data_IF_430349975803
#
_entry.id   IF_430349975803
#
_cell.length_a   1.000
_cell.length_b   1.000
_cell.length_c   1.000
_cell.angle_alpha   90.00
_cell.angle_beta   90.00
_cell.angle_gamma   90.00
#
_symmetry.space_group_name_H-M   'P 1'
#
loop_
_entity.id
_entity.type
_entity.pdbx_description
1 polymer ?
#
# COMPACT_ATOMS: atom_id res chain seq x y z
N UNK A 1 21.86 -3.92 -14.35
CA UNK A 1 21.22 -4.63 -14.77
C UNK A 1 20.40 -4.82 -14.59
N UNK A 2 19.75 -5.08 -14.71
CA UNK A 2 18.54 -5.50 -14.21
C UNK A 2 18.40 -6.40 -14.00
N UNK A 3 18.99 -6.60 -14.32
CA UNK A 3 18.51 -7.89 -13.83
C UNK A 3 17.88 -8.30 -12.70
N UNK A 4 18.39 -7.83 -11.65
CA UNK A 4 17.94 -7.29 -10.76
C UNK A 4 16.21 -7.06 -10.29
N UNK A 5 15.42 -7.55 -9.88
CA UNK A 5 14.04 -7.22 -9.52
C UNK A 5 14.28 -6.48 -8.33
N UNK A 6 14.42 -5.03 -8.47
CA UNK A 6 14.35 -4.81 -6.46
C UNK A 6 12.60 -4.60 -5.86
N UNK A 7 12.25 -5.36 -4.92
CA UNK A 7 11.00 -4.95 -4.69
C UNK A 7 10.72 -3.52 -3.81
N UNK A 8 10.37 -2.73 -4.54
CA UNK A 8 9.54 -1.40 -4.26
C UNK A 8 8.65 -0.87 -3.32
N UNK A 9 8.42 -2.03 -2.81
CA UNK A 9 7.40 -1.71 -2.28
C UNK A 9 7.83 -1.56 -0.67
N UNK A 10 7.80 -0.44 0.08
CA UNK A 10 8.35 -0.07 0.93
C UNK A 10 7.79 -0.86 2.35
N UNK A 11 8.57 -1.15 3.11
CA UNK A 11 7.66 -1.68 4.45
C UNK A 11 7.52 -0.82 5.89
N UNK A 12 6.54 -0.38 6.37
CA UNK A 12 5.91 0.52 7.72
C UNK A 12 6.70 -0.34 8.52
N UNK A 13 7.34 0.05 9.53
CA UNK A 13 8.15 -0.18 10.44
C UNK A 13 7.20 0.30 12.05
N UNK A 14 7.07 -0.01 12.73
CA UNK A 14 7.33 0.57 14.62
C UNK A 14 6.17 1.77 14.45
N UNK A 15 5.11 1.44 13.82
CA UNK A 15 3.90 2.07 13.65
C UNK A 15 4.55 3.58 12.75
N UNK A 16 5.54 4.00 11.93
CA UNK A 16 5.74 5.10 11.32
C UNK A 16 5.02 5.31 9.95
N UNK A 17 4.49 5.70 9.55
CA UNK A 17 4.16 6.36 8.00
C UNK A 17 4.68 7.60 7.47
N UNK A 18 5.54 7.96 8.15
CA UNK A 18 5.89 9.30 7.58
C UNK A 18 6.83 9.60 6.23
N UNK A 19 7.04 8.63 5.96
CA UNK A 19 7.89 8.58 4.47
C UNK A 19 6.35 8.23 3.58
N UNK A 20 5.60 7.67 3.79
CA UNK A 20 4.17 7.41 3.28
C UNK A 20 3.73 9.30 3.13
N UNK A 21 3.68 9.98 4.07
CA UNK A 21 2.76 11.19 4.04
C UNK A 21 4.08 12.32 3.73
N UNK A 22 5.21 11.63 3.37
CA UNK A 22 5.80 13.03 2.84
C UNK A 22 5.40 12.80 1.06
N UNK A 23 5.47 11.58 0.13
CA UNK A 23 5.34 11.00 -0.32
C UNK A 23 4.19 11.96 -1.13
N UNK A 24 4.44 12.70 -2.60
CA UNK A 24 3.37 13.20 -3.50
C UNK A 24 2.27 12.29 -3.48
N UNK A 25 2.51 11.30 -3.89
CA UNK A 25 1.55 9.54 -4.35
C UNK A 25 1.44 8.62 -3.31
N UNK A 26 0.97 8.25 -2.46
CA UNK A 26 1.24 6.99 -1.97
C UNK A 26 -0.20 5.64 -1.89
N UNK A 27 0.16 4.78 -2.01
CA UNK A 27 -0.45 3.33 -1.48
C UNK A 27 -0.12 3.20 -0.52
N UNK A 28 -0.89 2.94 0.62
CA UNK A 28 -0.66 1.83 1.51
C UNK A 28 -1.82 0.62 1.83
N UNK A 29 -0.63 -0.51 1.88
CA UNK A 29 -1.75 -1.59 2.17
C UNK A 29 -1.35 -2.20 3.45
N UNK A 30 -2.37 -2.32 3.89
CA UNK A 30 -2.61 -2.60 5.57
C UNK A 30 -2.80 -4.32 5.45
N UNK A 31 -2.04 -5.17 6.05
CA UNK A 31 -2.12 -6.90 5.53
C UNK A 31 -1.44 -7.29 6.61
N UNK A 32 -1.52 -8.48 6.93
CA UNK A 32 -0.93 -9.59 7.86
C UNK A 32 -0.66 -11.06 6.80
N UNK A 33 0.42 -11.24 7.86
CA UNK A 33 1.22 -12.48 7.26
C UNK A 33 -0.09 -14.12 7.13
N UNK A 34 -1.07 -13.80 7.61
CA UNK A 34 -1.73 -14.85 8.01
C UNK A 34 -3.09 -14.70 7.11
N UNK A 35 -2.96 -13.96 6.25
CA UNK A 35 -4.08 -13.11 5.65
C UNK A 35 -4.22 -13.91 4.08
N UNK A 36 -4.99 -14.62 3.74
CA UNK A 36 -4.82 -15.21 2.29
C UNK A 36 -4.96 -14.41 1.25
N UNK A 37 -6.43 -13.52 1.30
CA UNK A 37 -6.13 -12.27 0.57
C UNK A 37 -5.63 -11.66 0.48
N UNK A 38 -4.60 -11.16 1.29
CA UNK A 38 -2.94 -10.40 1.05
C UNK A 38 -2.26 -10.83 0.80
N UNK A 39 -2.00 -12.07 0.78
CA UNK A 39 -0.83 -13.22 0.51
C UNK A 39 -0.98 -12.56 -1.48
N UNK A 40 -2.20 -13.14 -1.57
CA UNK A 40 -2.76 -12.79 -3.27
C UNK A 40 -2.67 -11.32 -3.37
N UNK A 41 -2.36 -10.36 -2.66
CA UNK A 41 -2.33 -9.02 -3.60
C UNK A 41 -0.75 -8.42 -3.75
N UNK A 42 -0.10 -9.16 -2.41
CA UNK A 42 1.34 -8.84 -2.50
C UNK A 42 2.03 -8.48 -3.73
N UNK A 43 2.30 -10.00 -4.56
CA UNK A 43 2.68 -9.70 -6.02
C UNK A 43 1.95 -8.89 -6.80
N UNK A 44 1.04 -8.12 -6.78
CA UNK A 44 0.32 -6.96 -7.59
C UNK A 44 0.58 -6.25 -7.20
N UNK A 45 0.63 -5.51 -5.73
CA UNK A 45 1.61 -4.41 -5.45
C UNK A 45 2.67 -4.10 -6.02
N UNK A 46 3.57 -5.67 -5.91
CA UNK A 46 4.95 -5.51 -6.08
C UNK A 46 5.26 -5.06 -7.56
N UNK A 47 4.48 -5.55 -8.83
CA UNK A 47 4.19 -5.41 -9.87
C UNK A 47 3.79 -3.68 -10.23
N UNK A 48 3.24 -3.34 -9.43
CA UNK A 48 2.40 -1.84 -9.74
C UNK A 48 3.72 -1.04 -9.27
N UNK A 49 3.75 -1.23 -8.09
CA UNK A 49 5.49 -0.88 -7.17
C UNK A 49 6.23 -0.46 -8.56
N UNK A 50 6.81 -1.55 -9.53
CA UNK A 50 8.04 -1.32 -11.07
C UNK A 50 7.43 -0.40 -11.74
N UNK A 51 5.69 -0.61 -12.17
CA UNK A 51 5.58 -0.11 -13.04
C UNK A 51 5.48 1.40 -12.69
N UNK A 52 4.70 1.93 -11.75
CA UNK A 52 4.59 2.95 -11.28
C UNK A 52 5.80 4.09 -10.57
N UNK A 53 6.97 3.19 -10.60
CA UNK A 53 8.33 3.60 -9.95
C UNK A 53 8.26 5.39 -10.76
N UNK A 54 8.51 6.19 -9.28
CA UNK A 54 8.29 7.62 -9.65
C UNK A 54 7.48 8.42 -9.61
N UNK A 55 6.23 7.78 -10.08
CA UNK A 55 5.00 8.58 -10.02
C UNK A 55 4.33 7.98 -8.50
N UNK A 56 4.55 7.11 -7.72
CA UNK A 56 3.38 6.52 -6.87
C UNK A 56 4.46 5.37 -6.05
N UNK A 57 4.62 6.20 -4.56
CA UNK A 57 5.17 5.00 -3.94
C UNK A 57 4.42 4.42 -3.09
N UNK A 58 4.88 2.92 -2.89
CA UNK A 58 3.62 1.49 -2.18
C UNK A 58 4.67 1.37 -1.22
N UNK A 59 3.74 0.86 -0.16
CA UNK A 59 3.85 0.83 1.48
C UNK A 59 3.33 -0.55 2.02
N UNK A 60 3.91 -0.84 2.63
CA UNK A 60 2.95 -2.19 2.83
C UNK A 60 3.23 -2.20 4.71
N UNK A 61 1.74 -2.52 5.65
CA UNK A 61 1.73 -2.34 6.79
C UNK A 61 1.30 -3.49 7.50
N UNK A 62 2.51 -3.95 7.82
CA UNK A 62 1.76 -5.65 8.69
C UNK A 62 0.94 -5.28 10.13
N UNK A 63 0.14 -5.22 10.21
CA UNK A 63 -0.95 -5.19 11.01
C UNK A 63 -0.50 -5.73 12.38
N UNK A 64 0.30 -6.47 12.23
CA UNK A 64 0.43 -7.54 14.00
C UNK A 64 1.76 -6.69 14.37
N UNK A 65 2.20 -5.72 13.04
CA UNK A 65 3.37 -5.04 13.81
C UNK A 65 3.46 -3.21 13.60
N UNK A 66 2.41 -3.13 13.32
CA UNK A 66 2.26 -1.49 13.26
C UNK A 66 0.67 -1.79 14.21
N UNK A 67 0.52 -2.20 15.24
CA UNK A 67 -1.43 -2.41 15.52
C UNK A 67 -1.88 -0.61 16.05
N UNK A 68 -1.15 0.00 16.47
CA UNK A 68 -1.47 1.67 16.61
C UNK A 68 -1.53 1.90 15.97
N UNK A 69 -0.47 2.07 14.60
CA UNK A 69 -1.49 2.82 13.53
C UNK A 69 -2.23 2.52 13.03
N UNK A 70 -2.40 0.90 12.78
CA UNK A 70 -4.18 0.04 12.07
C UNK A 70 -4.83 0.87 13.16
N UNK A 71 -4.96 1.12 14.08
CA UNK A 71 -6.31 1.34 15.14
C UNK A 71 -6.11 3.05 14.79
N UNK A 72 -5.71 3.55 14.71
CA UNK A 72 -5.38 5.08 14.54
C UNK A 72 -6.18 5.10 12.79
N UNK A 73 -5.67 4.44 12.12
CA UNK A 73 -6.73 4.52 10.77
C UNK A 73 -8.01 3.74 10.71
N UNK A 74 -8.63 3.38 11.77
CA UNK A 74 -9.38 2.13 11.80
C UNK A 74 -9.46 1.18 10.89
N UNK A 75 -8.26 0.23 11.02
CA UNK A 75 -7.99 -0.79 10.11
C UNK A 75 -8.88 -1.41 10.82
N UNK A 76 -10.28 -2.24 10.05
CA UNK A 76 -11.00 -3.47 10.99
C UNK A 76 -11.44 -4.80 10.40
N UNK A 77 -10.52 -4.49 8.56
CA UNK A 77 -10.29 -5.43 7.99
C UNK A 77 -9.10 -5.65 6.88
N UNK A 78 -8.80 -6.68 6.64
CA UNK A 78 -7.45 -6.58 5.69
C UNK A 78 -7.81 -7.75 4.69
N UNK A 79 -6.98 -7.52 3.13
CA UNK A 79 -6.05 -5.96 3.19
C UNK A 79 -6.81 -4.83 2.93
N UNK A 80 -6.46 -3.72 3.53
CA UNK A 80 -7.11 -2.57 3.74
C UNK A 80 -6.09 -1.61 3.02
N UNK A 81 -6.40 -0.97 1.83
CA UNK A 81 -5.63 -0.43 1.38
C UNK A 81 -6.15 1.67 0.74
N UNK A 82 -5.14 2.74 1.23
CA UNK A 82 -5.31 3.57 1.74
C UNK A 82 -4.48 4.54 -0.16
N UNK A 83 -5.31 5.38 -0.24
CA UNK A 83 -4.94 6.09 -1.22
C UNK A 83 -3.95 7.91 -0.19
N UNK A 84 -3.36 8.20 -0.46
CA UNK A 84 -2.30 9.45 -0.05
C UNK A 84 -2.06 10.35 -1.62
N UNK A 85 -2.61 11.49 -1.15
CA UNK A 85 -2.41 12.61 -1.99
C UNK A 85 -1.34 13.60 -1.31
N UNK A 86 0.06 14.16 -1.44
CA UNK A 86 0.84 15.25 -0.29
C UNK A 86 -0.03 15.27 0.56
N UNK A 87 0.48 13.48 1.45
CA UNK A 87 0.17 13.36 2.75
C UNK A 87 -1.75 13.42 2.96
N UNK A 88 -2.18 13.69 2.19
CA UNK A 88 -3.80 13.73 3.06
C UNK A 88 -4.58 11.78 2.26
N UNK A 89 -4.89 11.12 2.86
CA UNK A 89 -5.66 9.99 2.60
C UNK A 89 -7.20 10.65 1.87
N UNK A 90 -6.95 10.06 0.81
CA UNK A 90 -8.22 10.80 -0.24
C UNK A 90 -9.20 9.78 -0.36
N UNK A 91 -8.86 8.40 -0.11
CA UNK A 91 -9.69 7.04 -0.34
C UNK A 91 -8.99 5.81 0.05
N UNK A 92 -10.30 4.88 0.35
CA UNK A 92 -9.51 3.69 0.59
C UNK A 92 -10.82 2.63 0.33
N UNK A 93 -10.05 1.15 0.13
CA UNK A 93 -10.55 0.19 -0.42
C UNK A 93 -10.13 -1.34 0.46
N UNK A 94 -10.87 -2.13 0.61
CA UNK A 94 -11.14 -2.81 2.01
C UNK A 94 -11.38 -4.17 0.80
N UNK A 95 -10.48 -5.38 1.27
CA UNK A 95 -10.55 -6.56 0.14
C UNK A 95 -9.15 -6.66 -0.93
N UNK A 96 -9.30 -7.88 -1.87
CA UNK A 96 -8.79 -8.11 -2.73
C UNK A 96 -9.07 -7.38 -4.21
N UNK A 97 -7.86 -6.47 -4.58
CA UNK A 97 -8.64 -6.03 -5.75
C UNK A 97 -7.73 -6.17 -7.09
N UNK A 98 -8.50 -6.46 -7.89
CA UNK A 98 -7.42 -6.43 -9.14
C UNK A 98 -5.99 -5.87 -9.49
N UNK A 99 -5.25 -5.79 -10.55
CA UNK A 99 -4.34 -5.03 -10.96
C UNK A 99 -4.52 -3.81 -11.47
N UNK A 100 -5.80 -4.10 -12.30
CA UNK A 100 -6.44 -3.15 -13.29
C UNK A 100 -7.29 -2.03 -12.65
N UNK A 101 -8.02 -2.91 -11.56
CA UNK A 101 -8.73 -2.24 -10.54
C UNK A 101 -7.62 -0.95 -9.59
N UNK A 102 -6.41 -1.53 -9.43
CA UNK A 102 -5.81 -0.57 -8.54
C UNK A 102 -5.25 -0.13 -9.40
N UNK A 103 -4.49 -0.17 -10.56
CA UNK A 103 -4.19 0.62 -11.55
C UNK A 103 -5.51 2.28 -11.70
N UNK A 104 -6.52 1.87 -11.88
CA UNK A 104 -7.86 2.60 -12.10
C UNK A 104 -8.50 3.73 -11.56
N UNK A 105 -7.98 2.88 -9.98
CA UNK A 105 -8.10 3.57 -8.94
C UNK A 105 -7.11 4.82 -8.59
N UNK A 106 -5.66 4.21 -9.04
CA UNK A 106 -4.99 5.37 -8.67
C UNK A 106 -5.00 6.38 -9.93
N UNK A 107 -5.27 6.34 -10.55
CA UNK A 107 -5.39 7.11 -11.45
C UNK A 107 -6.90 8.03 -12.15
N UNK A 108 -7.55 7.53 -11.08
CA UNK A 108 -9.23 7.84 -11.49
C UNK A 108 -9.33 9.17 -10.05
N UNK A 109 -8.45 9.01 -8.70
CA UNK A 109 -8.88 9.47 -7.75
C UNK A 109 -8.00 10.88 -8.04
N UNK A 110 -8.04 11.99 -8.99
CA UNK A 110 -7.16 12.76 -9.56
C UNK A 110 -8.11 14.08 -8.48
#
# INVERSE_FOLDING_TARGET
MKGMVTNMVHKIEQNNMQDALKAKVAVVDFSATWCGPCKMLAPIMEELSEEMAGQVEFYNADTDENMDLALANKVTSIPALFLLRDGQIVDRMIGFQTKQALKNWIGGTQ
#
